data_IF_578520906100
#
_entry.id   IF_578520906100
#
_cell.length_a   1.000
_cell.length_b   1.000
_cell.length_c   1.000
_cell.angle_alpha   90.00
_cell.angle_beta   90.00
_cell.angle_gamma   90.00
#
_symmetry.space_group_name_H-M   'P 1'
#
loop_
_entity.id
_entity.type
_entity.pdbx_description
1 polymer ?
#
# COMPACT_ATOMS: atom_id res chain seq x y z
N UNK A 1 -10.67 -7.74 -3.11
CA UNK A 1 -9.37 -6.77 -1.78
C UNK A 1 -9.91 -7.56 -0.34
N UNK A 2 -11.17 -7.71 -0.21
CA UNK A 2 -12.02 -8.72 0.83
C UNK A 2 -11.31 -9.92 0.75
N UNK A 3 -11.41 -10.59 0.06
CA UNK A 3 -11.06 -12.47 -0.27
C UNK A 3 -9.57 -11.94 0.19
N UNK A 4 -8.68 -11.01 -0.08
CA UNK A 4 -6.97 -10.92 0.32
C UNK A 4 -7.04 -10.99 1.90
N UNK A 5 -8.50 -9.94 2.68
CA UNK A 5 -7.98 -9.87 3.46
C UNK A 5 -8.70 -10.68 5.01
N UNK A 6 -9.67 -11.41 4.25
CA UNK A 6 -10.72 -12.78 4.64
C UNK A 6 -10.59 -13.71 5.09
N UNK A 7 -9.42 -14.21 3.81
CA UNK A 7 -9.01 -15.48 3.66
C UNK A 7 -7.43 -15.38 3.75
N UNK A 8 -6.60 -15.08 2.39
CA UNK A 8 -5.66 -15.26 2.20
C UNK A 8 -4.58 -14.76 3.49
N UNK A 9 -4.86 -13.54 4.15
CA UNK A 9 -3.91 -12.86 5.03
C UNK A 9 -3.67 -13.66 5.96
N UNK A 10 -5.18 -14.29 6.50
CA UNK A 10 -5.11 -15.07 7.31
C UNK A 10 -4.87 -16.59 7.65
N UNK A 11 -4.89 -16.76 6.50
CA UNK A 11 -4.49 -18.31 6.27
C UNK A 11 -2.91 -18.46 6.04
N UNK A 12 -2.43 -17.44 5.34
CA UNK A 12 -0.82 -17.23 5.73
C UNK A 12 -0.22 -16.92 6.91
N UNK A 13 -1.30 -16.37 7.53
CA UNK A 13 0.09 -15.83 9.20
C UNK A 13 -0.64 -17.02 10.49
N UNK A 14 -1.65 -17.91 9.87
CA UNK A 14 -1.75 -18.88 10.66
C UNK A 14 -0.93 -20.19 10.56
N UNK A 15 -0.39 -20.12 8.84
CA UNK A 15 0.71 -21.12 8.31
C UNK A 15 1.93 -21.20 9.03
N UNK A 16 2.37 -19.77 9.23
CA UNK A 16 3.21 -19.19 9.67
C UNK A 16 3.83 -19.35 11.11
N UNK A 17 2.56 -19.20 11.98
CA UNK A 17 2.45 -19.46 13.33
C UNK A 17 2.61 -20.61 13.17
N UNK A 18 1.62 -21.40 13.05
CA UNK A 18 2.02 -23.04 12.80
C UNK A 18 3.30 -23.92 12.69
N UNK A 19 4.35 -23.24 11.62
CA UNK A 19 4.78 -23.79 10.58
C UNK A 19 6.30 -23.34 11.90
N UNK A 20 6.45 -22.17 12.36
CA UNK A 20 7.56 -21.78 13.26
C UNK A 20 7.14 -22.10 15.08
N UNK A 21 5.89 -22.12 15.10
CA UNK A 21 5.60 -22.92 16.02
C UNK A 21 5.35 -21.10 17.36
N UNK A 22 5.64 -19.94 17.00
CA UNK A 22 5.68 -18.99 17.19
C UNK A 22 3.95 -18.65 17.71
N UNK A 23 3.99 -18.10 18.41
CA UNK A 23 2.58 -17.42 19.00
C UNK A 23 2.10 -15.97 18.58
N UNK A 24 2.75 -15.00 17.91
CA UNK A 24 2.99 -13.75 17.73
C UNK A 24 3.53 -13.58 16.35
N UNK A 25 3.17 -12.56 15.46
CA UNK A 25 4.08 -11.95 14.31
C UNK A 25 4.02 -10.64 14.39
N UNK A 26 5.17 -9.91 13.51
CA UNK A 26 5.21 -8.50 13.53
C UNK A 26 4.85 -8.50 11.96
N UNK A 27 4.03 -7.74 11.64
CA UNK A 27 3.48 -7.75 10.42
C UNK A 27 4.00 -6.50 9.91
N UNK A 28 4.70 -6.01 8.92
CA UNK A 28 4.66 -5.21 7.70
C UNK A 28 3.95 -5.35 6.61
N UNK A 29 3.03 -3.73 6.71
CA UNK A 29 2.18 -3.82 5.15
C UNK A 29 2.89 -2.61 4.34
N UNK A 30 3.08 -2.61 3.15
CA UNK A 30 2.89 -1.37 2.69
C UNK A 30 2.20 -1.53 1.12
N UNK A 31 1.56 -0.04 1.17
CA UNK A 31 0.18 0.07 0.09
C UNK A 31 -1.07 -0.64 0.23
N UNK A 32 -0.96 -1.20 0.27
CA UNK A 32 -2.24 -2.27 -0.11
C UNK A 32 -2.12 -3.16 0.82
N UNK A 33 -1.15 -3.61 1.40
CA UNK A 33 -0.99 -4.25 2.28
C UNK A 33 -0.86 -3.92 3.90
N UNK A 34 -0.82 -2.62 4.04
CA UNK A 34 -1.89 -1.57 5.04
C UNK A 34 -2.63 -2.33 5.19
N UNK A 35 -3.81 -1.80 4.29
CA UNK A 35 -5.20 -1.90 4.04
C UNK A 35 -5.57 -3.17 4.18
N UNK A 36 -4.86 -4.40 4.01
CA UNK A 36 -5.15 -5.85 4.15
C UNK A 36 -4.79 -6.21 5.93
N UNK A 37 -4.07 -5.64 6.86
CA UNK A 37 -3.92 -5.63 7.80
C UNK A 37 -4.69 -5.04 8.53
N UNK A 38 -5.08 -3.72 8.61
CA UNK A 38 -6.62 -2.99 8.94
C UNK A 38 -7.68 -3.39 8.29
N UNK A 39 -8.27 -3.95 7.43
CA UNK A 39 -9.57 -4.71 7.13
C UNK A 39 -9.30 -6.29 8.14
N UNK A 40 -8.52 -7.11 8.13
CA UNK A 40 -8.30 -7.79 9.01
C UNK A 40 -8.49 -7.68 10.49
N UNK A 41 -7.70 -6.84 11.06
CA UNK A 41 -8.17 -6.69 12.62
C UNK A 41 -9.34 -5.77 12.67
N UNK A 42 -9.87 -5.57 11.45
CA UNK A 42 -11.51 -4.47 11.96
C UNK A 42 -12.39 -6.38 11.79
N UNK A 43 -12.12 -7.03 10.85
CA UNK A 43 -13.20 -7.64 10.76
C UNK A 43 -13.11 -9.37 11.46
N UNK A 44 -11.75 -9.71 12.09
CA UNK A 44 -11.69 -10.10 12.83
C UNK A 44 -10.64 -9.74 14.18
N UNK A 45 -10.94 -9.37 15.14
CA UNK A 45 -10.24 -9.11 16.25
C UNK A 45 -9.36 -9.63 17.22
N UNK A 46 -10.09 -11.22 16.74
CA UNK A 46 -9.00 -12.25 17.16
C UNK A 46 -7.55 -12.78 16.99
N UNK A 47 -7.79 -11.98 15.65
CA UNK A 47 -5.97 -11.64 15.12
C UNK A 47 -5.37 -10.83 15.92
N UNK A 48 -5.56 -10.12 17.01
CA UNK A 48 -4.56 -8.82 17.62
C UNK A 48 -4.31 -10.13 18.59
N UNK A 49 -4.30 -11.13 18.99
CA UNK A 49 -3.90 -11.93 19.69
C UNK A 49 -2.54 -12.32 19.16
N UNK A 50 -2.52 -12.82 17.79
CA UNK A 50 -1.52 -13.45 16.83
C UNK A 50 -0.72 -12.40 16.52
N UNK A 51 -1.16 -11.05 16.48
CA UNK A 51 0.14 -10.12 15.72
C UNK A 51 0.76 -9.08 17.41
N UNK A 52 1.70 -8.85 17.17
CA UNK A 52 2.40 -8.54 18.26
C UNK A 52 2.56 -6.70 17.81
N UNK A 53 3.47 -6.20 16.63
CA UNK A 53 3.23 -4.93 15.82
C UNK A 53 2.79 -4.63 14.47
N UNK A 54 2.20 -3.91 14.09
CA UNK A 54 2.10 -3.75 12.91
C UNK A 54 2.63 -2.63 12.00
N UNK A 55 3.34 -2.90 11.37
CA UNK A 55 3.94 -1.30 10.46
C UNK A 55 3.33 -1.19 9.18
N UNK A 56 3.15 0.58 8.81
CA UNK A 56 2.03 0.45 7.81
C UNK A 56 3.22 1.97 7.25
N UNK A 57 4.06 1.00 5.90
CA UNK A 57 4.49 2.03 4.97
C UNK A 57 3.57 2.01 3.73
N UNK A 58 3.64 3.61 3.53
CA UNK A 58 2.73 4.44 2.42
C UNK A 58 1.28 3.50 2.82
N UNK A 59 0.89 3.80 3.73
CA UNK A 59 -0.49 3.59 3.84
C UNK A 59 -2.03 3.93 2.56
N UNK A 60 -2.39 2.91 2.00
CA UNK A 60 -3.48 3.09 1.12
C UNK A 60 -4.87 3.20 1.76
N UNK A 61 -5.48 4.16 2.43
CA UNK A 61 -6.72 4.08 3.06
C UNK A 61 -7.68 5.05 2.37
N UNK A 62 -8.85 5.45 2.63
CA UNK A 62 -9.71 6.39 2.49
C UNK A 62 -9.13 7.22 1.78
N UNK A 63 -8.95 7.71 0.27
CA UNK A 63 -8.38 8.69 -0.22
C UNK A 63 -8.99 10.10 -1.04
N UNK A 64 -8.74 10.64 -0.01
CA UNK A 64 -9.68 12.29 -0.30
C UNK A 64 -9.19 12.61 -1.71
N UNK A 65 -10.27 13.60 -2.58
CA UNK A 65 -10.44 13.93 -4.04
C UNK A 65 -8.69 14.41 -4.33
N UNK A 66 -7.91 15.12 -3.85
CA UNK A 66 -6.68 15.50 -3.38
C UNK A 66 -5.63 14.61 -4.21
N UNK A 67 -5.87 13.57 -3.57
CA UNK A 67 -4.61 12.72 -3.94
C UNK A 67 -5.13 12.35 -5.74
N UNK A 68 -6.39 11.92 -6.09
CA UNK A 68 -6.48 12.01 -7.85
C UNK A 68 -6.08 13.08 -8.40
N UNK A 69 -6.10 14.56 -7.89
CA UNK A 69 -5.64 15.85 -8.64
C UNK A 69 -4.28 15.93 -8.11
N UNK A 70 -3.39 15.62 -7.72
CA UNK A 70 -2.06 15.17 -7.45
C UNK A 70 -1.78 14.53 -8.50
N UNK A 71 -2.08 13.13 -8.63
CA UNK A 71 -1.88 12.15 -9.95
C UNK A 71 -2.01 12.74 -11.27
N UNK A 72 -3.37 13.15 -11.14
CA UNK A 72 -3.62 14.18 -12.90
C UNK A 72 -2.47 14.97 -13.08
N UNK A 73 -2.32 15.78 -12.43
CA UNK A 73 -1.22 17.12 -12.22
C UNK A 73 0.14 16.35 -12.78
N UNK A 74 0.77 15.02 -12.06
CA UNK A 74 1.91 14.73 -12.19
C UNK A 74 1.87 14.26 -13.89
N UNK A 75 0.46 13.46 -14.12
CA UNK A 75 0.30 12.88 -15.30
C UNK A 75 0.40 13.87 -16.68
N UNK A 76 -0.27 14.96 -16.21
CA UNK A 76 -0.55 16.18 -17.28
C UNK A 76 1.04 16.41 -17.37
N UNK A 77 1.51 16.93 -16.42
CA UNK A 77 2.63 17.61 -17.07
C UNK A 77 3.90 16.90 -17.76
N UNK A 78 3.84 15.32 -17.03
CA UNK A 78 4.90 14.38 -17.76
C UNK A 78 4.11 14.27 -19.21
N UNK A 79 2.76 13.74 -19.03
CA UNK A 79 2.34 13.60 -20.97
C UNK A 79 3.45 14.80 -22.17
N UNK A 80 2.50 16.15 -21.02
CA UNK A 80 2.98 17.45 -22.05
C UNK A 80 4.15 17.30 -22.50
N UNK A 81 5.48 17.80 -21.35
CA UNK A 81 6.59 17.36 -21.43
C UNK A 81 7.12 16.65 -22.85
N UNK A 82 6.29 14.90 -22.68
CA UNK A 82 6.91 13.67 -23.94
C UNK A 82 6.49 13.66 -25.11
N UNK A 83 5.29 15.10 -25.01
CA UNK A 83 4.63 14.74 -26.40
C UNK A 83 4.64 16.18 -26.40
N UNK A 84 5.40 17.23 -26.29
CA UNK A 84 5.70 18.18 -26.81
C UNK A 84 6.61 18.45 -27.73
N UNK A 85 6.22 18.51 -29.29
CA UNK A 85 7.04 18.36 -30.49
C UNK A 85 8.64 19.30 -30.17
N UNK A 86 8.51 20.31 -29.33
CA UNK A 86 9.82 21.08 -29.53
C UNK A 86 11.11 21.08 -28.29
N UNK A 87 11.60 19.50 -28.33
CA UNK A 87 12.68 19.20 -28.12
C UNK A 87 13.91 19.96 -28.73
N UNK A 88 14.19 20.98 -28.66
CA UNK A 88 15.21 21.48 -29.04
C UNK A 88 15.34 23.32 -28.85
N UNK A 89 15.61 23.94 -27.75
CA UNK A 89 16.89 24.79 -27.79
C UNK A 89 17.44 25.18 -26.45
N UNK A 90 18.50 24.85 -26.17
CA UNK A 90 19.74 25.28 -25.69
C UNK A 90 19.56 26.16 -24.51
N UNK A 91 20.48 25.11 -23.50
CA UNK A 91 20.33 26.31 -22.45
C UNK A 91 22.27 26.13 -22.41
N UNK A 92 21.80 27.50 -23.61
CA UNK A 92 23.61 28.45 -23.91
C UNK A 92 23.02 29.67 -23.67
N UNK A 93 23.71 30.75 -22.77
CA UNK A 93 23.82 31.97 -22.62
C UNK A 93 22.89 32.87 -22.02
N UNK A 94 22.56 32.83 -20.20
CA UNK A 94 23.61 34.34 -20.06
C UNK A 94 24.20 34.42 -18.97
#
# INVERSE_FOLDING_TARGET
IDEYSNIDLPTMLDYILNYTGQKKISYIGHSMGSTLSLMLLAGKPEYTEKIDIVIHMAPSGYREPTFRRAIQGISRTAIQKIFDPQGTTEVGRQ
#
